data_IF_727884139694
#
_entry.id   IF_727884139694
#
_cell.length_a   1.000
_cell.length_b   1.000
_cell.length_c   1.000
_cell.angle_alpha   90.00
_cell.angle_beta   90.00
_cell.angle_gamma   90.00
#
_symmetry.space_group_name_H-M   'P 1'
#
loop_
_entity.id
_entity.type
_entity.pdbx_description
1 polymer ?
#
# COMPACT_ATOMS: atom_id res chain seq x y z
N UNK A 1 -7.87 -20.44 -1.01
CA UNK A 1 -7.44 -18.95 0.04
C UNK A 1 -6.88 -17.94 -0.70
N UNK A 2 -8.22 -17.21 -0.79
CA UNK A 2 -8.39 -16.49 -1.66
C UNK A 2 -7.36 -15.47 -1.89
N UNK A 3 -6.05 -15.45 -3.31
CA UNK A 3 -5.46 -14.20 -3.31
C UNK A 3 -6.02 -13.03 -3.40
N UNK A 4 -5.99 -12.16 -2.35
CA UNK A 4 -6.20 -10.53 -2.63
C UNK A 4 -5.62 -10.30 -3.89
N UNK A 5 -6.40 -9.72 -5.27
CA UNK A 5 -5.98 -9.13 -6.40
C UNK A 5 -5.95 -8.06 -6.56
N UNK A 6 -6.55 -7.68 -5.11
CA UNK A 6 -6.76 -5.59 -4.94
C UNK A 6 -5.86 -5.58 -3.87
N UNK A 7 -4.70 -4.26 -3.95
CA UNK A 7 -4.20 -3.93 -2.64
C UNK A 7 -4.64 -2.38 -2.89
N UNK A 8 -4.66 -1.89 -1.39
CA UNK A 8 -5.35 -0.70 -1.59
C UNK A 8 -4.19 0.23 -1.13
N UNK A 9 -4.41 1.14 -1.99
CA UNK A 9 -3.17 2.24 -2.02
C UNK A 9 -3.99 3.64 -1.38
N UNK A 10 -3.08 3.97 -0.64
CA UNK A 10 -3.59 5.61 -0.11
C UNK A 10 -2.96 7.19 -0.02
N UNK A 11 -3.37 8.17 -0.14
CA UNK A 11 -2.49 9.40 -0.50
C UNK A 11 -1.75 9.07 1.35
N UNK A 12 -0.55 9.92 1.12
CA UNK A 12 0.33 9.61 2.28
C UNK A 12 0.01 10.42 3.48
N UNK A 13 -0.63 11.33 3.13
CA UNK A 13 -1.23 12.32 3.93
C UNK A 13 -2.22 12.17 5.36
N UNK A 14 -2.55 11.18 4.60
CA UNK A 14 -3.95 10.27 5.58
C UNK A 14 -3.49 9.05 5.94
N UNK A 15 -2.26 8.16 5.40
CA UNK A 15 -1.57 6.82 5.96
C UNK A 15 -1.27 6.78 6.98
N UNK A 16 -1.23 8.01 8.27
CA UNK A 16 -0.97 8.18 9.72
C UNK A 16 -2.70 8.12 10.55
N UNK A 17 -3.29 7.97 9.82
CA UNK A 17 -4.74 7.82 10.21
C UNK A 17 -5.23 6.56 10.78
N UNK A 18 -4.81 5.67 10.21
CA UNK A 18 -5.19 4.84 10.11
C UNK A 18 -4.51 3.44 11.77
N UNK A 19 -4.92 2.40 11.69
CA UNK A 19 -4.72 1.25 12.57
C UNK A 19 -3.26 0.80 12.13
N UNK A 20 -2.27 0.29 13.06
CA UNK A 20 -1.67 -0.78 12.52
C UNK A 20 -2.22 -1.73 11.91
N UNK A 21 -2.86 -2.40 12.34
CA UNK A 21 -3.30 -3.24 11.72
C UNK A 21 -4.39 -3.28 10.49
N UNK A 22 -4.55 -2.32 10.00
CA UNK A 22 -5.07 -1.77 8.91
C UNK A 22 -3.87 -1.14 8.24
N UNK A 23 -2.82 -0.74 8.10
CA UNK A 23 -1.74 -0.30 7.33
C UNK A 23 -1.03 -1.76 7.43
N UNK A 24 -1.49 -2.66 8.04
CA UNK A 24 -0.50 -3.91 7.71
C UNK A 24 -0.70 -4.56 6.19
N UNK A 25 -2.32 -4.32 5.83
CA UNK A 25 -2.76 -4.59 4.41
C UNK A 25 -2.91 -3.65 3.52
N UNK A 26 -1.89 -2.51 3.76
CA UNK A 26 -2.04 -1.25 2.52
C UNK A 26 -1.42 -0.23 2.17
N UNK A 27 -0.94 0.09 1.59
CA UNK A 27 0.31 0.91 0.94
C UNK A 27 0.08 2.21 0.82
N UNK A 28 0.74 3.43 1.07
CA UNK A 28 0.72 4.58 1.23
C UNK A 28 1.54 4.47 -1.06
N UNK A 29 0.92 6.22 -1.53
CA UNK A 29 1.63 6.26 -2.73
C UNK A 29 2.90 6.24 -2.93
N UNK A 30 3.80 6.54 -1.61
CA UNK A 30 4.79 6.44 -1.91
C UNK A 30 5.20 5.07 -2.19
N UNK A 31 4.95 3.79 -1.12
CA UNK A 31 5.61 2.69 -1.24
C UNK A 31 4.91 2.19 -2.52
N UNK A 32 3.64 2.55 -2.90
CA UNK A 32 3.16 1.99 -4.31
C UNK A 32 4.14 2.56 -5.43
N UNK A 33 5.53 3.52 -5.33
CA UNK A 33 5.87 3.74 -6.40
C UNK A 33 7.13 3.12 -6.81
N UNK A 34 7.52 3.12 -5.18
CA UNK A 34 8.19 1.81 -4.70
C UNK A 34 8.41 0.84 -5.64
N UNK A 35 7.25 0.15 -5.03
CA UNK A 35 7.07 -1.06 -5.58
C UNK A 35 6.56 -1.47 -7.50
N UNK A 36 6.26 -0.39 -8.14
CA UNK A 36 6.52 -0.15 -9.02
C UNK A 36 7.74 0.12 -10.05
N UNK A 37 8.50 0.70 -9.54
CA UNK A 37 10.22 0.85 -9.94
C UNK A 37 10.85 -0.40 -10.04
N UNK A 38 10.45 -1.17 -8.43
CA UNK A 38 11.32 -2.26 -8.63
C UNK A 38 10.83 -3.74 -9.50
N UNK A 39 9.43 -3.31 -10.28
CA UNK A 39 9.05 -4.39 -11.42
C UNK A 39 9.46 -4.28 -12.46
N UNK A 40 9.53 -3.06 -12.53
CA UNK A 40 9.80 -2.00 -14.03
C UNK A 40 11.45 -1.86 -14.34
N UNK A 41 12.67 -2.41 -13.81
CA UNK A 41 13.64 -2.24 -13.71
C UNK A 41 14.28 -4.06 -13.75
#
# INVERSE_FOLDING_TARGET
>A
MAQELVQLVVPTAVFPTFTDAQRSRMLNVGGFIELVRSRQA
#
